data_IF_322401204530
#
_entry.id   IF_322401204530
#
_cell.length_a   1.000
_cell.length_b   1.000
_cell.length_c   1.000
_cell.angle_alpha   90.00
_cell.angle_beta   90.00
_cell.angle_gamma   90.00
#
_symmetry.space_group_name_H-M   'P 1'
#
loop_
_entity.id
_entity.type
_entity.pdbx_description
1 polymer ?
#
# COMPACT_ATOMS: atom_id res chain seq x y z
N UNK A 1 -7.36 -6.64 -28.35
CA UNK A 1 -7.43 -4.79 -28.82
C UNK A 1 -7.21 -4.61 -27.16
N UNK A 2 -5.97 -3.56 -27.20
CA UNK A 2 -5.85 -3.30 -25.98
C UNK A 2 -6.72 -2.21 -24.97
N UNK A 3 -7.55 -2.69 -24.40
CA UNK A 3 -8.13 -2.22 -23.09
C UNK A 3 -7.26 -2.89 -21.48
N UNK A 4 -6.32 -1.78 -21.97
CA UNK A 4 -5.37 -1.57 -20.46
C UNK A 4 -5.04 0.05 -20.28
N UNK A 5 -5.97 1.09 -20.47
CA UNK A 5 -5.86 2.19 -19.83
C UNK A 5 -5.86 2.46 -17.80
N UNK A 6 -7.00 1.77 -17.47
CA UNK A 6 -7.71 1.70 -16.30
C UNK A 6 -6.47 0.93 -15.26
N UNK A 7 -6.34 -0.46 -15.82
CA UNK A 7 -5.02 -1.22 -14.78
C UNK A 7 -3.73 -0.36 -15.15
N UNK A 8 -3.26 0.77 -15.93
CA UNK A 8 -2.03 1.21 -15.75
C UNK A 8 -2.52 2.58 -14.59
N UNK A 9 -3.41 3.34 -15.11
CA UNK A 9 -4.08 4.21 -14.34
C UNK A 9 -4.21 4.16 -12.87
N UNK A 10 -4.94 3.07 -12.14
CA UNK A 10 -4.78 2.64 -11.01
C UNK A 10 -3.32 1.87 -10.57
N UNK A 11 -2.32 1.52 -10.99
CA UNK A 11 -0.97 0.96 -10.76
C UNK A 11 -0.75 2.24 -10.49
N UNK A 12 -0.51 3.07 -11.24
CA UNK A 12 -0.09 4.32 -10.91
C UNK A 12 -0.55 5.33 -9.96
N UNK A 13 -1.55 4.71 -9.69
CA UNK A 13 -2.58 6.15 -8.76
C UNK A 13 -1.92 5.35 -7.50
N UNK A 14 -1.96 3.62 -7.20
CA UNK A 14 -1.07 2.86 -5.71
C UNK A 14 0.25 3.27 -5.45
N UNK A 15 1.03 3.65 -6.85
CA UNK A 15 2.22 3.51 -6.61
C UNK A 15 2.38 5.10 -6.08
N UNK A 16 1.99 5.79 -6.94
CA UNK A 16 2.27 7.45 -6.28
C UNK A 16 1.90 7.62 -4.92
N UNK A 17 0.60 6.78 -4.27
CA UNK A 17 0.02 6.36 -3.19
C UNK A 17 1.53 6.31 -2.36
N UNK A 18 1.63 4.72 -2.58
CA UNK A 18 2.54 3.50 -1.98
C UNK A 18 4.38 5.02 -1.56
N UNK A 19 4.51 5.40 -2.65
CA UNK A 19 5.66 6.41 -2.97
C UNK A 19 5.33 7.21 -1.68
N UNK A 20 4.36 7.96 -1.45
CA UNK A 20 4.13 9.17 -0.35
C UNK A 20 4.15 8.42 0.60
N UNK A 21 3.71 7.20 0.90
CA UNK A 21 3.48 6.88 2.51
C UNK A 21 4.42 5.93 2.90
N UNK A 22 5.50 5.44 2.21
CA UNK A 22 6.45 4.61 2.26
C UNK A 22 7.51 6.18 2.41
N UNK A 23 8.08 7.03 1.95
CA UNK A 23 8.84 8.23 2.23
C UNK A 23 8.50 8.43 3.27
N UNK A 24 6.87 8.96 4.04
CA UNK A 24 6.66 9.23 5.13
C UNK A 24 6.80 8.51 6.31
N UNK A 25 6.86 6.95 5.74
CA UNK A 25 7.41 6.33 6.75
C UNK A 25 9.05 6.17 7.01
N UNK A 26 9.73 6.30 6.13
CA UNK A 26 11.53 6.59 6.12
C UNK A 26 11.65 7.66 6.92
N UNK A 27 11.17 8.43 6.46
CA UNK A 27 11.33 9.81 6.79
C UNK A 27 11.00 9.89 8.79
N UNK A 28 10.22 9.62 8.88
CA UNK A 28 9.36 9.13 10.49
C UNK A 28 9.00 10.41 10.50
N UNK A 29 8.16 11.73 10.44
CA UNK A 29 7.94 12.65 11.47
C UNK A 29 7.24 12.69 12.48
N UNK A 30 7.67 13.31 13.50
CA UNK A 30 7.11 13.26 14.71
C UNK A 30 5.96 12.60 15.14
N UNK A 31 4.59 13.35 14.11
CA UNK A 31 3.31 12.45 14.75
C UNK A 31 3.29 10.92 14.00
N UNK A 32 4.18 10.20 13.09
CA UNK A 32 4.42 8.69 12.54
C UNK A 32 5.10 8.29 13.67
N UNK A 33 6.41 8.75 14.14
CA UNK A 33 7.18 8.09 15.51
C UNK A 33 5.88 7.94 16.16
N UNK A 34 4.62 8.62 16.58
CA UNK A 34 3.89 8.96 17.94
C UNK A 34 3.10 7.71 17.61
N UNK A 35 2.31 7.87 16.08
CA UNK A 35 1.56 6.80 15.69
C UNK A 35 2.33 5.13 16.13
N UNK A 36 3.35 5.03 15.70
CA UNK A 36 4.39 3.75 16.17
C UNK A 36 4.19 3.21 17.22
N UNK A 37 4.70 4.51 18.32
CA UNK A 37 5.13 3.82 19.73
C UNK A 37 3.13 4.04 19.80
N UNK A 38 2.57 4.20 19.69
CA UNK A 38 0.86 4.12 20.24
C UNK A 38 0.39 3.10 19.59
N UNK A 39 0.55 2.51 18.92
CA UNK A 39 0.53 1.01 18.44
C UNK A 39 1.58 0.04 18.94
N UNK A 40 2.15 0.44 19.79
CA UNK A 40 3.36 -0.92 20.41
C UNK A 40 4.54 -1.00 19.65
N UNK A 41 4.36 -0.47 18.26
CA UNK A 41 5.66 -1.05 17.58
C UNK A 41 6.49 -0.80 18.01
N UNK A 42 7.90 -1.34 17.61
CA UNK A 42 8.78 -1.23 17.56
C UNK A 42 9.73 0.14 17.11
N UNK A 43 11.06 0.82 17.53
CA UNK A 43 11.16 2.54 16.86
C UNK A 43 11.67 2.10 15.73
N UNK A 44 12.26 1.16 15.17
CA UNK A 44 12.71 0.61 13.59
C UNK A 44 11.98 0.14 12.80
N UNK A 45 10.54 -0.44 13.32
CA UNK A 45 9.85 -0.58 12.33
C UNK A 45 9.05 0.23 11.33
N UNK A 46 9.06 1.45 11.11
CA UNK A 46 8.59 1.93 10.15
C UNK A 46 9.52 2.02 9.19
N UNK A 47 11.11 1.86 9.18
CA UNK A 47 11.63 1.23 8.43
C UNK A 47 11.10 0.14 7.50
N UNK A 48 10.62 -0.77 8.23
CA UNK A 48 10.26 -1.76 7.39
C UNK A 48 8.91 -1.75 6.66
N UNK A 49 7.76 -0.73 7.52
CA UNK A 49 6.61 -0.03 6.47
C UNK A 49 7.11 0.51 5.33
N UNK A 50 8.15 1.39 5.78
CA UNK A 50 8.92 1.77 4.55
C UNK A 50 9.45 1.61 3.03
N UNK A 51 9.84 0.61 3.12
CA UNK A 51 10.12 -0.17 2.51
C UNK A 51 9.48 -1.04 1.82
N UNK A 52 8.55 -1.96 2.16
CA UNK A 52 7.43 -2.37 2.12
C UNK A 52 6.63 -1.62 0.73
N UNK A 53 6.37 -0.50 1.29
CA UNK A 53 5.53 0.22 0.62
C UNK A 53 6.24 0.73 -0.50
N UNK A 54 7.43 1.36 -0.77
CA UNK A 54 8.44 1.85 -1.39
C UNK A 54 8.54 0.25 -2.66
N UNK A 55 8.56 -0.48 -2.27
CA UNK A 55 8.80 -1.90 -2.76
C UNK A 55 7.51 -2.39 -3.43
N UNK A 56 6.42 -1.84 -3.21
CA UNK A 56 5.21 -2.15 -3.51
C UNK A 56 4.71 -0.95 -5.00
N UNK A 57 5.63 0.17 -4.55
CA UNK A 57 5.32 0.82 -5.64
C UNK A 57 5.84 0.92 -6.37
N UNK A 58 7.34 0.44 -6.91
CA UNK A 58 8.46 -0.02 -7.37
C UNK A 58 7.31 -0.94 -8.53
N UNK A 59 7.09 -2.05 -8.05
CA UNK A 59 6.48 -3.29 -8.38
C UNK A 59 4.90 -2.59 -9.40
N UNK A 60 4.62 -2.13 -9.00
CA UNK A 60 3.06 -1.21 -9.69
C UNK A 60 3.26 -0.47 -10.70
N UNK A 61 4.17 0.04 -10.63
CA UNK A 61 4.90 0.75 -11.85
C UNK A 61 5.28 -0.29 -13.39
N UNK A 62 5.75 -1.13 -14.01
CA UNK A 62 5.59 -1.90 -14.66
C UNK A 62 4.84 -3.03 -14.85
N UNK A 63 4.24 -2.97 -16.00
CA UNK A 63 3.06 -4.17 -16.28
C UNK A 63 3.76 -5.73 -16.25
N UNK A 64 4.51 -6.02 -16.10
CA UNK A 64 5.04 -7.23 -15.72
C UNK A 64 5.20 -7.89 -14.38
N UNK A 65 5.10 -6.48 -13.42
CA UNK A 65 5.47 -6.83 -12.01
C UNK A 65 4.02 -6.73 -11.33
N UNK A 66 3.06 -6.15 -12.08
CA UNK A 66 1.85 -4.95 -11.41
C UNK A 66 1.16 -6.14 -10.58
N UNK A 67 0.86 -7.27 -11.10
CA UNK A 67 -0.06 -8.59 -9.93
C UNK A 67 0.91 -8.84 -8.76
N UNK A 68 2.63 -8.26 -8.69
CA UNK A 68 3.16 -8.68 -7.70
C UNK A 68 3.32 -7.50 -6.52
N UNK A 69 2.79 -6.35 -7.36
CA UNK A 69 2.77 -5.27 -6.60
C UNK A 69 1.49 -4.79 -5.98
N UNK A 70 0.36 -5.35 -6.50
CA UNK A 70 -1.00 -5.54 -6.12
C UNK A 70 -1.08 -6.27 -4.64
N UNK A 71 -0.32 -7.81 -5.21
CA UNK A 71 -0.83 -8.66 -3.85
C UNK A 71 0.50 -7.83 -2.97
N UNK A 72 0.98 -7.57 -2.46
CA UNK A 72 2.18 -7.04 -2.07
C UNK A 72 1.68 -5.42 -1.18
N UNK A 73 0.90 -4.76 -1.68
CA UNK A 73 0.25 -3.40 -1.58
C UNK A 73 -1.12 -3.91 -0.35
N UNK A 74 -1.74 -4.93 -1.27
CA UNK A 74 -2.89 -5.59 -0.57
C UNK A 74 -2.55 -5.98 0.78
N UNK A 75 -1.42 -6.68 1.41
CA UNK A 75 -0.56 -7.47 2.76
C UNK A 75 -0.87 -5.85 3.16
N UNK A 76 0.31 -5.26 2.69
CA UNK A 76 0.45 -4.23 3.74
C UNK A 76 -0.97 -2.85 4.29
N UNK A 77 -1.70 -3.07 2.92
CA UNK A 77 -3.47 -2.87 3.69
C UNK A 77 -3.94 -3.68 4.37
N UNK A 78 -3.80 -4.74 4.53
CA UNK A 78 -4.72 -5.37 5.59
C UNK A 78 -3.75 -5.13 6.86
N UNK A 79 -2.26 -5.28 6.47
CA UNK A 79 -1.69 -5.19 8.05
C UNK A 79 -2.29 -3.91 8.57
N UNK A 80 -2.03 -2.64 7.82
CA UNK A 80 -2.46 -1.40 8.57
C UNK A 80 -3.92 -0.95 8.63
N UNK A 81 -5.30 -1.44 8.08
CA UNK A 81 -5.95 -1.90 8.79
C UNK A 81 -6.46 -2.73 9.75
N UNK A 82 -5.76 -3.60 9.73
CA UNK A 82 -6.06 -4.27 11.25
C UNK A 82 -5.13 -3.76 12.73
N UNK A 83 -4.25 -3.45 12.06
CA UNK A 83 -3.58 -1.91 13.44
C UNK A 83 -4.57 -1.11 13.91
N UNK A 84 -5.02 -0.28 12.77
CA UNK A 84 -5.50 1.10 13.18
C UNK A 84 -7.16 0.48 14.01
N UNK A 85 -7.92 -0.84 13.22
CA UNK A 85 -9.02 -1.29 13.83
C UNK A 85 -9.11 -2.15 15.63
N UNK A 86 -7.59 -2.73 15.55
CA UNK A 86 -7.09 -3.26 16.57
C UNK A 86 -6.66 -2.13 17.54
N UNK A 87 -6.80 -1.11 17.46
CA UNK A 87 -6.29 0.10 18.58
C UNK A 87 -7.48 0.86 18.35
N UNK A 88 -8.81 1.11 17.91
CA UNK A 88 -9.74 1.43 18.12
C UNK A 88 -9.92 2.57 17.04
N UNK A 89 -9.34 3.04 16.38
CA UNK A 89 -8.94 4.17 15.44
C UNK A 89 -9.56 3.94 14.39
N UNK A 90 -11.05 3.67 14.03
CA UNK A 90 -11.98 3.42 12.92
C UNK A 90 -11.57 4.06 11.93
N UNK A 91 -11.84 5.51 11.84
CA UNK A 91 -11.44 6.49 11.07
C UNK A 91 -10.52 6.24 10.30
N UNK A 92 -8.91 6.41 10.64
CA UNK A 92 -8.06 6.08 10.35
C UNK A 92 -8.01 4.54 9.08
N UNK A 93 -8.90 3.52 9.06
CA UNK A 93 -9.38 2.58 9.05
C UNK A 93 -9.61 2.76 7.49
N UNK A 94 -10.32 3.71 6.49
CA UNK A 94 -11.30 3.87 5.66
C UNK A 94 -10.07 4.49 4.37
N UNK A 95 -8.84 4.63 4.91
CA UNK A 95 -7.58 5.23 3.95
C UNK A 95 -7.27 3.89 3.61
N UNK A 96 -6.93 2.52 4.62
CA UNK A 96 -6.36 1.66 3.87
C UNK A 96 -7.18 0.25 2.99
N UNK A 97 -8.61 0.69 3.85
CA UNK A 97 -9.23 -0.26 3.43
C UNK A 97 -9.65 0.03 1.93
N UNK A 98 -9.54 1.40 1.55
CA UNK A 98 -10.07 2.15 0.00
C UNK A 98 -9.18 1.90 -0.77
N UNK A 99 -7.39 2.14 -0.46
CA UNK A 99 -6.37 1.20 -1.19
C UNK A 99 -5.67 -0.03 -1.03
N UNK A 100 -6.78 -1.01 -0.10
CA UNK A 100 -7.04 -2.16 -0.31
C UNK A 100 -7.55 -2.94 -1.76
N UNK A 101 -9.05 -2.34 -1.61
CA UNK A 101 -10.15 -2.41 -2.37
C UNK A 101 -9.03 -1.79 -3.90
N UNK A 102 -8.59 -0.94 -4.36
CA UNK A 102 -8.10 -0.78 -5.51
C UNK A 102 -6.77 -1.46 -5.77
N UNK A 103 -6.15 -1.64 -5.01
CA UNK A 103 -5.51 -3.23 -5.23
C UNK A 103 -5.83 -3.97 -5.43
N UNK A 104 -6.65 -4.96 -4.76
CA UNK A 104 -7.53 -6.08 -5.45
C UNK A 104 -7.76 -5.72 -6.58
N UNK A 105 -8.40 -4.98 -6.75
CA UNK A 105 -9.45 -4.41 -8.36
C UNK A 105 -8.16 -4.37 -9.20
N UNK A 106 -6.93 -4.10 -9.23
CA UNK A 106 -5.72 -3.74 -10.27
C UNK A 106 -5.21 -5.13 -10.38
N UNK A 107 -4.71 -5.89 -9.06
CA UNK A 107 -4.57 -7.08 -8.98
C UNK A 107 -5.34 -8.14 -10.04
N UNK A 108 -6.59 -7.85 -10.09
CA UNK A 108 -7.78 -8.86 -10.53
C UNK A 108 -7.49 -8.58 -12.26
N UNK A 109 -7.23 -7.42 -12.60
CA UNK A 109 -7.20 -6.66 -13.92
C UNK A 109 -5.98 -7.56 -14.24
N UNK A 110 -4.96 -7.14 -13.63
CA UNK A 110 -3.11 -7.66 -13.90
C UNK A 110 -3.42 -9.32 -14.06
N UNK A 111 -3.87 -9.93 -13.62
CA UNK A 111 -4.43 -11.38 -13.64
C UNK A 111 -4.96 -11.78 -15.08
N UNK A 112 -6.35 -11.06 -15.27
CA UNK A 112 -7.02 -11.47 -16.45
C UNK A 112 -6.28 -10.91 -17.75
N UNK A 113 -4.89 -10.32 -17.69
CA UNK A 113 -4.24 -9.44 -18.74
C UNK A 113 -3.17 -11.01 -19.24
N UNK A 114 -2.91 -11.59 -18.11
CA UNK A 114 -1.69 -12.58 -18.08
C UNK A 114 -2.84 -14.14 -19.04
N UNK A 115 -3.22 -14.24 -18.73
CA UNK A 115 -4.24 -15.11 -19.20
C UNK A 115 -4.32 -15.44 -20.71
#
# INVERSE_FOLDING_TARGET
>A
MRKLPWATILGWALAAFFLFGGVSNILAPGSILEDYRRWGYPEWFHYVTGLLELTAAALLIPRKTRLLGAGLAAAVMIAAAGTVVLHGEYSHAVAPITVLLVAIVTGMIALRTRS
#
